data_IF_233976872943
#
_entry.id   IF_233976872943
#
_cell.length_a   1.000
_cell.length_b   1.000
_cell.length_c   1.000
_cell.angle_alpha   90.00
_cell.angle_beta   90.00
_cell.angle_gamma   90.00
#
_symmetry.space_group_name_H-M   'P 1'
#
loop_
_entity.id
_entity.type
_entity.pdbx_description
1 polymer ?
#
# COMPACT_ATOMS: atom_id res chain seq x y z
N UNK A 1 24.31 11.97 -84.32
CA UNK A 1 24.80 13.14 -83.46
C UNK A 1 24.41 14.08 -82.84
N UNK A 2 22.67 13.88 -81.83
CA UNK A 2 22.00 14.53 -81.34
C UNK A 2 21.17 14.33 -79.92
N UNK A 3 21.57 13.70 -79.44
CA UNK A 3 20.78 15.19 -78.55
C UNK A 3 19.62 14.77 -77.13
N UNK A 4 19.70 14.86 -76.03
CA UNK A 4 18.74 15.01 -74.47
C UNK A 4 17.36 14.19 -75.16
N UNK A 5 17.21 12.88 -73.97
CA UNK A 5 15.72 13.73 -72.95
C UNK A 5 15.64 12.15 -72.35
N UNK A 6 15.51 12.58 -70.83
CA UNK A 6 15.30 11.56 -69.54
C UNK A 6 14.37 10.42 -69.37
N UNK A 7 14.13 9.73 -68.68
CA UNK A 7 13.05 8.67 -68.37
C UNK A 7 12.05 9.17 -67.15
N UNK A 8 11.16 9.16 -67.80
CA UNK A 8 9.47 8.99 -66.49
C UNK A 8 9.26 7.82 -66.10
N UNK A 9 9.45 7.51 -65.14
CA UNK A 9 8.59 6.44 -64.27
C UNK A 9 7.35 6.27 -63.91
N UNK A 10 6.56 4.97 -64.76
CA UNK A 10 5.48 5.15 -64.33
C UNK A 10 4.45 4.73 -63.06
N UNK A 11 3.23 5.27 -62.46
CA UNK A 11 3.10 4.54 -61.13
C UNK A 11 2.13 3.76 -61.67
N UNK A 12 1.55 2.41 -60.73
CA UNK A 12 0.88 1.58 -60.62
C UNK A 12 -0.74 2.15 -60.22
N UNK A 13 -1.81 1.44 -60.96
CA UNK A 13 -3.10 1.89 -60.78
C UNK A 13 -3.57 1.28 -59.12
N UNK A 14 -4.47 2.54 -57.93
CA UNK A 14 -5.31 1.94 -57.35
C UNK A 14 -6.77 1.38 -57.95
N UNK A 15 -7.24 0.15 -57.81
CA UNK A 15 -8.83 -0.38 -57.82
C UNK A 15 -9.85 0.63 -57.25
N UNK A 16 -10.92 0.87 -57.48
CA UNK A 16 -12.18 1.62 -57.07
C UNK A 16 -12.81 0.65 -56.43
N UNK A 17 -13.28 0.78 -55.04
CA UNK A 17 -14.56 0.61 -54.41
C UNK A 17 -15.83 1.58 -54.42
N UNK A 18 -16.78 1.30 -54.33
CA UNK A 18 -17.93 1.85 -54.65
C UNK A 18 -18.20 3.45 -53.27
N UNK A 19 -19.35 4.22 -54.02
CA UNK A 19 -19.81 5.33 -53.21
C UNK A 19 -20.76 4.43 -51.81
N UNK A 20 -20.93 5.51 -50.88
CA UNK A 20 -21.68 5.83 -49.59
C UNK A 20 -21.63 6.76 -49.38
N UNK A 21 -23.16 7.44 -49.39
CA UNK A 21 -23.40 8.89 -49.13
C UNK A 21 -23.36 9.24 -47.59
N UNK A 22 -22.61 10.76 -47.37
CA UNK A 22 -22.73 11.07 -45.61
C UNK A 22 -23.86 11.49 -45.05
N UNK A 23 -23.66 10.57 -44.13
CA UNK A 23 -24.53 10.45 -42.78
C UNK A 23 -24.45 12.21 -42.23
N UNK A 24 -25.39 12.75 -42.10
CA UNK A 24 -26.24 14.04 -41.64
C UNK A 24 -26.42 13.69 -39.94
N UNK A 25 -25.32 14.19 -39.28
CA UNK A 25 -26.06 14.17 -37.97
C UNK A 25 -26.97 15.84 -37.60
N UNK A 26 -28.59 15.68 -37.16
CA UNK A 26 -28.55 16.52 -36.01
C UNK A 26 -27.96 16.98 -35.43
N UNK A 27 -28.25 18.41 -35.45
CA UNK A 27 -27.84 19.55 -34.26
C UNK A 27 -28.69 19.70 -33.50
N UNK A 28 -28.34 20.03 -32.18
CA UNK A 28 -29.35 20.08 -30.86
C UNK A 28 -29.95 21.44 -30.62
N UNK A 29 -31.29 21.59 -30.91
CA UNK A 29 -31.76 23.37 -30.63
C UNK A 29 -31.25 24.07 -29.52
N UNK A 30 -30.66 24.80 -29.48
CA UNK A 30 -30.86 26.07 -28.36
C UNK A 30 -32.63 26.70 -28.00
N UNK A 31 -32.49 26.44 -26.26
CA UNK A 31 -33.35 27.05 -26.51
C UNK A 31 -32.98 28.44 -25.76
N UNK A 32 -33.94 29.55 -25.27
CA UNK A 32 -33.42 30.76 -25.22
C UNK A 32 -33.95 30.63 -23.72
N UNK A 33 -33.10 32.13 -22.74
CA UNK A 33 -32.92 32.63 -21.81
C UNK A 33 -34.47 32.97 -21.00
N UNK A 34 -34.48 32.19 -20.01
CA UNK A 34 -35.40 32.25 -19.03
C UNK A 34 -34.96 33.42 -17.92
N UNK A 35 -35.74 34.43 -17.23
CA UNK A 35 -35.53 35.24 -16.72
C UNK A 35 -35.89 35.55 -15.30
N UNK A 36 -36.02 36.22 -13.88
CA UNK A 36 -35.42 35.73 -12.75
C UNK A 36 -37.14 35.69 -11.84
N UNK A 37 -36.40 35.05 -10.60
CA UNK A 37 -37.08 34.97 -9.70
C UNK A 37 -38.42 34.18 -8.89
N UNK A 38 -38.21 33.40 -8.43
CA UNK A 38 -39.32 33.74 -6.88
C UNK A 38 -38.50 33.09 -5.74
N UNK A 39 -38.00 34.16 -4.92
CA UNK A 39 -37.97 33.78 -3.43
C UNK A 39 -38.66 32.85 -3.17
N UNK A 40 -37.52 31.71 -1.90
CA UNK A 40 -38.61 31.58 -1.14
C UNK A 40 -38.00 32.22 0.34
N UNK A 41 -38.98 32.35 0.81
CA UNK A 41 -39.01 33.03 2.39
C UNK A 41 -38.20 32.16 3.43
N UNK A 42 -37.62 32.71 3.71
CA UNK A 42 -37.18 32.36 5.24
C UNK A 42 -37.62 32.38 6.07
N UNK A 43 -37.41 30.69 7.03
CA UNK A 43 -37.67 30.59 8.41
C UNK A 43 -37.11 31.54 8.89
N UNK A 44 -38.01 32.30 10.59
CA UNK A 44 -37.30 33.03 11.16
C UNK A 44 -36.74 32.28 12.12
N UNK A 45 -35.10 32.44 12.22
CA UNK A 45 -34.38 31.78 13.47
C UNK A 45 -34.71 32.53 14.36
N UNK A 46 -35.25 32.02 15.85
CA UNK A 46 -35.81 32.96 16.58
C UNK A 46 -34.53 32.76 17.47
N UNK A 47 -34.37 34.05 18.29
CA UNK A 47 -33.30 34.75 19.18
C UNK A 47 -32.85 33.44 20.33
N UNK A 48 -31.80 32.96 19.95
CA UNK A 48 -31.31 32.29 21.14
C UNK A 48 -29.98 33.19 21.15
N UNK A 49 -29.36 32.82 22.55
CA UNK A 49 -28.43 34.22 23.37
C UNK A 49 -26.98 33.32 22.80
N UNK A 50 -26.48 34.84 23.08
CA UNK A 50 -24.92 34.93 22.40
C UNK A 50 -24.20 34.23 23.92
N UNK A 51 -24.15 33.00 24.05
CA UNK A 51 -23.17 32.32 24.35
C UNK A 51 -21.79 32.02 24.01
N UNK A 52 -20.91 32.76 24.38
CA UNK A 52 -19.70 32.79 24.17
C UNK A 52 -18.93 31.32 23.96
N UNK A 53 -18.41 31.84 22.36
CA UNK A 53 -17.19 30.10 22.19
C UNK A 53 -16.49 30.50 22.50
N UNK A 54 -16.15 29.22 23.81
CA UNK A 54 -14.67 28.82 24.13
C UNK A 54 -14.28 27.95 23.31
N UNK A 55 -13.17 28.08 23.17
CA UNK A 55 -12.31 27.34 22.31
C UNK A 55 -11.71 26.58 23.77
N UNK A 56 -11.97 25.31 24.19
CA UNK A 56 -11.41 24.37 25.14
C UNK A 56 -10.00 23.92 24.62
N UNK A 57 -9.18 25.15 24.28
CA UNK A 57 -7.78 24.99 23.81
C UNK A 57 -7.00 24.56 24.68
N UNK A 58 -7.34 24.99 26.15
CA UNK A 58 -6.45 24.93 27.51
C UNK A 58 -7.18 23.83 28.50
N UNK A 59 -8.03 23.20 28.31
CA UNK A 59 -8.77 21.86 28.94
C UNK A 59 -7.52 20.62 28.98
N UNK A 60 -6.39 20.69 28.20
CA UNK A 60 -5.38 19.81 27.78
C UNK A 60 -4.82 19.13 28.63
N UNK A 61 -4.77 19.88 29.84
CA UNK A 61 -3.70 19.57 31.18
C UNK A 61 -4.95 18.35 32.15
N UNK A 62 -5.78 17.73 31.89
CA UNK A 62 -6.98 16.84 32.52
C UNK A 62 -6.73 15.61 32.50
N UNK A 63 -6.11 15.12 31.01
CA UNK A 63 -5.98 13.68 30.29
C UNK A 63 -4.34 13.68 30.05
N UNK A 64 -4.05 13.00 30.87
CA UNK A 64 -2.21 12.24 30.77
C UNK A 64 -1.80 11.44 29.72
N UNK A 65 -3.00 10.69 28.87
CA UNK A 65 -2.79 10.24 27.65
C UNK A 65 -2.87 10.74 26.15
N UNK A 66 -4.14 12.21 26.64
CA UNK A 66 -3.92 13.26 25.08
C UNK A 66 -2.82 13.99 25.16
N UNK A 67 -2.30 14.41 26.37
CA UNK A 67 -1.24 14.93 26.47
C UNK A 67 0.36 14.13 25.65
N UNK A 68 0.25 13.02 26.16
CA UNK A 68 1.71 12.04 25.67
C UNK A 68 1.59 12.14 23.80
N UNK A 69 0.08 11.65 23.30
CA UNK A 69 -0.61 11.51 21.94
C UNK A 69 0.02 12.88 21.44
N UNK A 70 -0.28 13.94 21.63
CA UNK A 70 -0.08 15.04 21.11
C UNK A 70 1.22 15.58 20.96
N UNK A 71 2.34 15.37 22.13
CA UNK A 71 3.78 15.43 22.51
C UNK A 71 4.47 14.54 21.00
N UNK A 72 4.00 13.49 21.14
CA UNK A 72 5.21 12.77 20.18
C UNK A 72 4.58 12.53 18.69
N UNK A 73 3.10 12.79 18.44
CA UNK A 73 1.90 12.91 17.37
C UNK A 73 1.86 13.96 16.98
N UNK A 74 2.08 15.12 16.23
CA UNK A 74 1.21 16.27 16.69
C UNK A 74 0.22 16.46 15.28
N UNK A 75 0.70 15.38 14.44
CA UNK A 75 -0.55 15.02 13.17
C UNK A 75 -1.50 14.11 13.46
N UNK A 76 -1.84 13.27 14.69
CA UNK A 76 -2.99 12.89 14.84
C UNK A 76 -3.72 13.96 15.66
N UNK A 77 -3.29 14.75 16.34
CA UNK A 77 -4.66 16.02 17.03
C UNK A 77 -5.19 16.94 16.16
N UNK A 78 -4.34 17.13 15.37
CA UNK A 78 -4.86 17.64 13.80
C UNK A 78 -6.05 16.83 13.30
N UNK A 79 -6.18 15.88 12.92
CA UNK A 79 -6.64 14.77 12.53
C UNK A 79 -7.84 14.76 13.33
N UNK A 80 -7.86 14.61 14.78
CA UNK A 80 -8.99 14.73 15.67
C UNK A 80 -9.84 15.95 15.52
N UNK A 81 -8.99 16.78 15.56
CA UNK A 81 -10.27 18.54 15.06
C UNK A 81 -10.50 18.02 13.36
N UNK A 82 -10.33 17.78 12.81
CA UNK A 82 -11.18 17.35 10.90
C UNK A 82 -12.09 16.53 11.45
N UNK A 83 -11.89 15.67 12.50
CA UNK A 83 -13.19 14.55 12.87
C UNK A 83 -14.58 15.54 13.42
N UNK A 84 -14.04 16.29 14.05
CA UNK A 84 -14.91 17.02 15.03
C UNK A 84 -15.80 18.31 13.86
N UNK A 85 -14.96 18.76 12.88
CA UNK A 85 -15.35 19.51 12.08
C UNK A 85 -16.10 18.90 10.70
N UNK A 86 -15.86 17.60 10.48
CA UNK A 86 -16.80 17.22 10.14
C UNK A 86 -18.09 16.42 9.89
N UNK A 87 -18.92 16.72 11.11
CA UNK A 87 -19.71 16.47 11.54
C UNK A 87 -19.83 14.72 11.75
N UNK A 88 -19.35 14.14 11.77
CA UNK A 88 -19.77 12.54 11.80
C UNK A 88 -20.35 11.86 10.00
N UNK A 89 -20.14 12.77 9.23
CA UNK A 89 -20.66 12.46 8.00
C UNK A 89 -19.93 11.63 7.34
N UNK A 90 -18.41 11.13 7.19
CA UNK A 90 -17.96 11.05 6.72
C UNK A 90 -17.86 9.03 6.54
N UNK A 91 -17.80 8.77 8.31
CA UNK A 91 -17.78 7.34 8.88
C UNK A 91 -18.72 6.65 9.46
N UNK A 92 -19.93 7.36 9.75
CA UNK A 92 -20.78 7.18 11.02
C UNK A 92 -21.87 6.57 10.14
N UNK A 93 -22.68 7.24 9.36
CA UNK A 93 -24.28 6.85 9.01
C UNK A 93 -24.63 5.65 7.91
N UNK A 94 -23.33 5.22 6.84
CA UNK A 94 -23.91 4.28 5.66
C UNK A 94 -22.80 3.17 6.49
N UNK A 95 -22.18 2.86 7.55
CA UNK A 95 -21.86 1.85 7.80
C UNK A 95 -22.27 0.69 8.49
N UNK A 96 -22.91 1.61 9.68
CA UNK A 96 -23.88 1.01 10.61
C UNK A 96 -24.99 0.07 10.16
N UNK A 97 -25.69 -0.04 9.04
CA UNK A 97 -26.88 -0.76 9.04
C UNK A 97 -26.26 -2.35 8.03
N UNK A 98 -25.29 -2.34 7.67
CA UNK A 98 -25.11 -3.50 7.11
C UNK A 98 -23.36 -4.46 7.98
N UNK A 99 -23.06 -4.07 8.63
CA UNK A 99 -21.93 -4.75 10.25
C UNK A 99 -22.52 -5.81 10.42
N UNK A 100 -22.59 -7.00 9.73
CA UNK A 100 -22.96 -8.67 10.67
C UNK A 100 -21.46 -8.45 11.54
N UNK A 101 -21.51 -8.56 12.64
CA UNK A 101 -20.43 -8.24 13.72
C UNK A 101 -19.49 -9.59 13.46
N UNK A 102 -18.49 -9.41 12.86
CA UNK A 102 -18.33 -10.84 12.65
C UNK A 102 -16.93 -10.94 13.62
N UNK A 103 -16.85 -11.11 14.16
CA UNK A 103 -15.89 -10.80 15.67
C UNK A 103 -14.68 -12.36 15.34
N UNK A 104 -13.48 -11.86 16.49
CA UNK A 104 -12.90 -13.09 16.25
C UNK A 104 -13.03 -14.62 16.65
N UNK A 105 -14.09 -14.35 17.59
CA UNK A 105 -14.99 -15.35 18.62
C UNK A 105 -15.25 -16.28 17.56
N UNK A 106 -16.08 -15.45 16.73
CA UNK A 106 -17.19 -16.22 15.80
C UNK A 106 -17.04 -16.86 14.37
N UNK A 107 -15.79 -16.38 13.87
CA UNK A 107 -15.24 -16.29 12.70
C UNK A 107 -13.93 -16.27 12.09
N UNK A 108 -13.44 -16.00 13.13
CA UNK A 108 -11.63 -16.01 12.85
C UNK A 108 -11.25 -17.17 12.68
N UNK A 109 -11.27 -18.36 13.37
CA UNK A 109 -10.89 -19.50 13.07
C UNK A 109 -11.36 -20.00 11.76
N UNK A 110 -12.89 -19.60 11.04
CA UNK A 110 -13.07 -20.35 9.81
C UNK A 110 -12.20 -19.27 8.91
N UNK A 111 -11.83 -17.84 9.07
CA UNK A 111 -11.05 -17.29 8.13
C UNK A 111 -9.82 -18.07 8.17
N UNK A 112 -9.07 -18.16 8.94
CA UNK A 112 -7.63 -18.90 8.92
C UNK A 112 -7.56 -20.05 8.27
N UNK A 113 -8.75 -21.04 8.26
CA UNK A 113 -8.84 -22.65 7.76
C UNK A 113 -8.73 -22.09 6.25
N UNK A 114 -9.50 -21.12 5.99
CA UNK A 114 -9.65 -20.36 4.48
C UNK A 114 -8.59 -20.58 3.60
N UNK A 115 -7.51 -19.72 4.75
CA UNK A 115 -6.39 -19.41 4.12
C UNK A 115 -5.30 -19.88 4.26
N UNK A 116 -5.51 -21.39 5.07
CA UNK A 116 -4.15 -21.80 5.66
C UNK A 116 -2.93 -22.09 4.68
N UNK A 117 -2.77 -22.16 3.32
CA UNK A 117 -1.94 -22.14 2.23
C UNK A 117 -0.89 -21.16 2.45
N UNK A 118 -2.12 -19.84 2.32
CA UNK A 118 -1.21 -18.32 2.78
C UNK A 118 -0.29 -18.65 3.65
N UNK A 119 -0.71 -18.69 4.71
CA UNK A 119 -0.27 -19.12 6.60
C UNK A 119 1.52 -20.07 5.73
N UNK A 120 1.02 -21.32 5.37
CA UNK A 120 1.83 -22.51 5.24
C UNK A 120 3.46 -21.45 4.01
N UNK A 121 2.47 -20.57 3.44
CA UNK A 121 3.89 -19.67 2.40
C UNK A 121 4.67 -18.77 3.14
N UNK A 122 3.87 -18.20 4.42
CA UNK A 122 4.76 -17.35 4.89
C UNK A 122 5.84 -17.88 5.43
N UNK A 123 5.43 -19.08 6.40
CA UNK A 123 6.40 -20.15 6.69
C UNK A 123 7.95 -20.10 6.35
N UNK A 124 7.68 -20.48 5.03
CA UNK A 124 8.15 -21.12 3.77
C UNK A 124 8.92 -19.84 3.57
N UNK A 125 8.67 -18.68 3.68
CA UNK A 125 9.42 -17.55 3.18
C UNK A 125 10.40 -17.25 4.48
N UNK A 126 9.90 -17.10 5.43
CA UNK A 126 10.80 -17.23 6.42
C UNK A 126 12.04 -17.78 6.45
N UNK A 127 11.75 -19.30 6.70
CA UNK A 127 12.57 -20.24 6.32
C UNK A 127 13.68 -19.81 5.09
N UNK A 128 13.44 -19.41 4.03
CA UNK A 128 14.12 -19.38 3.08
C UNK A 128 15.37 -18.04 3.13
N UNK A 129 14.25 -16.76 3.90
CA UNK A 129 14.98 -15.87 4.16
C UNK A 129 16.12 -15.75 4.94
N UNK A 130 15.55 -16.84 6.27
CA UNK A 130 16.81 -17.20 7.38
C UNK A 130 17.73 -18.33 6.38
N UNK A 131 17.60 -18.51 5.75
CA UNK A 131 18.43 -19.62 4.86
C UNK A 131 20.08 -19.33 4.02
N UNK A 132 18.89 -17.88 3.56
CA UNK A 132 20.01 -16.68 2.65
C UNK A 132 20.98 -16.06 3.53
N UNK A 133 21.02 -15.76 4.99
CA UNK A 133 21.47 -14.91 5.94
C UNK A 133 23.05 -16.42 5.81
N UNK A 134 22.66 -17.35 5.76
CA UNK A 134 23.65 -18.39 5.66
C UNK A 134 24.92 -18.62 4.31
N UNK A 135 24.04 -18.28 3.39
CA UNK A 135 24.26 -18.24 1.74
C UNK A 135 25.81 -17.30 1.81
N UNK A 136 26.94 -17.52 1.17
CA UNK A 136 28.14 -16.66 1.19
C UNK A 136 27.82 -15.94 -0.43
N UNK A 137 27.94 -15.14 -0.09
CA UNK A 137 27.72 -13.80 -1.43
C UNK A 137 28.42 -13.91 -2.42
N UNK A 138 28.63 -13.62 -3.45
CA UNK A 138 29.93 -13.47 -4.67
C UNK A 138 30.51 -12.54 -4.26
N UNK A 139 31.76 -13.01 -4.55
CA UNK A 139 33.11 -12.08 -3.91
C UNK A 139 33.45 -11.55 -5.41
N UNK A 140 33.16 -9.88 -5.00
CA UNK A 140 33.39 -9.16 -6.39
C UNK A 140 34.94 -8.65 -6.49
N UNK A 141 35.51 -8.76 -7.28
CA UNK A 141 36.65 -8.23 -7.49
C UNK A 141 36.91 -7.02 -7.02
N UNK A 142 37.95 -6.45 -6.24
CA UNK A 142 38.36 -5.27 -5.55
C UNK A 142 39.82 -5.23 -6.26
N UNK A 143 39.91 -4.16 -6.60
CA UNK A 143 41.47 -3.66 -7.13
C UNK A 143 42.15 -2.92 -6.31
N UNK A 144 43.34 -2.17 -6.19
CA UNK A 144 44.07 -1.25 -5.54
C UNK A 144 43.34 0.01 -5.60
N UNK A 145 42.76 0.35 -7.14
CA UNK A 145 42.30 1.79 -7.23
C UNK A 145 40.90 1.71 -6.70
N UNK A 146 40.23 0.81 -6.41
CA UNK A 146 38.26 0.78 -5.83
C UNK A 146 38.92 1.25 -4.71
N UNK A 147 39.68 0.81 -4.06
CA UNK A 147 39.77 1.14 -2.32
C UNK A 147 39.77 2.34 -1.96
N UNK A 148 40.06 3.39 -2.67
CA UNK A 148 39.70 4.75 -2.07
C UNK A 148 38.35 5.33 -1.70
N UNK A 149 37.22 4.76 -2.76
CA UNK A 149 35.95 4.99 -2.51
C UNK A 149 35.61 4.21 -1.33
N UNK A 150 36.22 3.27 -0.96
CA UNK A 150 35.78 1.84 -0.02
C UNK A 150 36.04 2.31 1.57
N UNK A 151 36.93 3.35 1.67
CA UNK A 151 37.70 4.03 2.56
C UNK A 151 37.15 4.50 3.51
N UNK A 152 35.82 4.55 3.77
CA UNK A 152 34.81 5.23 4.42
C UNK A 152 35.09 4.34 6.11
N UNK A 153 35.03 5.45 7.22
CA UNK A 153 35.13 5.22 9.08
C UNK A 153 33.94 4.40 8.69
N UNK A 154 34.08 2.96 9.60
CA UNK A 154 33.63 1.63 9.81
C UNK A 154 32.72 2.32 11.36
N UNK A 155 31.91 2.51 11.70
CA UNK A 155 30.94 2.45 13.05
C UNK A 155 29.37 1.76 12.98
N UNK A 156 29.15 2.00 13.97
CA UNK A 156 27.80 1.83 14.65
C UNK A 156 26.72 1.94 13.49
N UNK A 157 25.83 1.56 13.55
CA UNK A 157 24.60 2.17 12.99
C UNK A 157 23.62 2.79 13.24
N UNK A 158 22.92 4.08 12.88
CA UNK A 158 22.17 4.63 13.77
C UNK A 158 21.02 3.59 14.34
N UNK A 159 19.95 3.29 13.08
CA UNK A 159 19.27 2.53 12.80
C UNK A 159 19.34 0.60 13.14
N UNK A 160 19.66 -0.10 14.67
CA UNK A 160 19.57 -1.78 14.07
C UNK A 160 18.72 -1.73 13.58
N UNK A 161 19.35 -3.23 13.58
CA UNK A 161 18.55 -4.33 12.65
C UNK A 161 17.13 -4.59 12.93
N UNK A 162 17.24 -4.40 14.59
CA UNK A 162 16.01 -4.61 15.31
C UNK A 162 15.00 -4.05 15.23
N UNK A 163 15.36 -2.89 15.08
CA UNK A 163 14.09 -1.49 14.77
C UNK A 163 13.94 -1.46 13.26
N UNK A 164 13.93 -2.33 12.29
CA UNK A 164 13.40 -2.38 11.32
C UNK A 164 11.99 -3.40 11.58
N UNK A 165 11.90 -4.65 12.16
CA UNK A 165 10.31 -5.14 12.11
C UNK A 165 9.82 -4.29 13.27
N UNK A 166 10.53 -3.90 13.92
CA UNK A 166 9.48 -2.94 14.92
C UNK A 166 8.53 -1.90 14.68
N UNK A 167 8.97 -1.12 13.45
CA UNK A 167 8.76 -0.17 13.22
C UNK A 167 7.73 -0.78 11.54
N UNK A 168 8.38 -1.40 10.99
CA UNK A 168 7.65 -2.14 9.81
C UNK A 168 6.32 -3.23 9.48
N UNK A 169 6.38 -3.57 10.97
CA UNK A 169 6.01 -4.62 11.15
C UNK A 169 4.86 -4.76 12.55
N UNK A 170 5.41 -4.74 13.27
CA UNK A 170 4.74 -4.07 14.69
C UNK A 170 3.76 -2.92 15.17
N UNK A 171 4.56 -1.85 14.35
CA UNK A 171 3.45 -0.48 14.68
C UNK A 171 2.48 -1.10 13.61
N UNK A 172 2.40 -1.09 12.63
CA UNK A 172 1.60 -1.54 11.20
C UNK A 172 0.37 -2.61 12.45
N UNK A 173 0.78 -3.53 12.98
CA UNK A 173 -0.13 -4.50 13.38
C UNK A 173 -0.66 -3.57 14.82
N UNK A 174 -0.22 -2.94 15.14
CA UNK A 174 -0.52 -2.00 16.45
C UNK A 174 -1.99 -1.57 15.74
N UNK A 175 -1.78 -0.72 14.79
CA UNK A 175 -2.70 0.38 14.15
C UNK A 175 -3.79 -0.87 13.63
N UNK A 176 -3.62 -1.86 12.84
CA UNK A 176 -4.49 -2.45 12.62
C UNK A 176 -5.42 -3.25 13.40
N UNK A 177 -4.65 -3.72 14.92
CA UNK A 177 -5.52 -3.65 16.11
C UNK A 177 -6.92 -3.09 16.18
N UNK A 178 -5.89 -1.55 16.61
CA UNK A 178 -6.80 -0.19 17.29
C UNK A 178 -8.16 -0.15 15.85
N UNK A 179 -7.72 -0.78 14.54
CA UNK A 179 -8.91 -0.18 13.48
C UNK A 179 -9.66 -1.60 13.81
N UNK A 180 -9.28 -2.30 14.35
CA UNK A 180 -10.32 -3.91 14.38
C UNK A 180 -10.88 -3.49 15.92
N UNK A 181 -10.58 -2.91 17.08
CA UNK A 181 -10.79 -2.60 17.87
C UNK A 181 -12.22 -2.10 17.92
N UNK A 182 -11.82 -0.69 16.96
CA UNK A 182 -12.90 0.18 16.82
C UNK A 182 -14.29 -0.43 15.48
N UNK A 183 -13.91 -1.47 14.21
CA UNK A 183 -14.57 -1.77 13.53
C UNK A 183 -15.39 -2.90 13.68
N UNK A 184 -14.65 -3.97 14.64
CA UNK A 184 -15.01 -4.81 14.45
C UNK A 184 -15.03 -6.11 13.39
N UNK A 185 -14.30 -5.74 12.55
CA UNK A 185 -14.29 -6.28 11.01
C UNK A 185 -12.95 -7.27 11.25
N UNK A 186 -12.91 -8.67 11.50
CA UNK A 186 -11.82 -9.68 11.44
C UNK A 186 -11.32 -9.68 9.73
N UNK A 187 -12.10 -9.68 8.95
CA UNK A 187 -11.62 -9.73 7.55
C UNK A 187 -10.84 -8.89 7.00
N UNK A 188 -10.90 -7.32 7.55
CA UNK A 188 -10.09 -6.49 7.54
C UNK A 188 -8.40 -6.76 7.92
N UNK A 189 -8.67 -6.79 9.69
CA UNK A 189 -7.48 -7.21 10.26
C UNK A 189 -6.67 -8.21 10.08
N UNK A 190 -7.40 -9.20 9.17
CA UNK A 190 -6.75 -10.27 8.73
C UNK A 190 -5.88 -10.76 7.53
N UNK A 191 -6.37 -9.63 6.52
CA UNK A 191 -6.06 -9.73 5.26
C UNK A 191 -4.86 -8.56 5.46
N UNK A 192 -5.18 -7.50 6.10
CA UNK A 192 -4.02 -6.64 6.80
C UNK A 192 -2.95 -7.42 7.16
N UNK A 193 -2.98 -8.21 8.29
CA UNK A 193 -1.84 -8.80 8.99
C UNK A 193 -0.87 -10.13 7.82
N UNK A 194 -2.17 -10.73 6.79
CA UNK A 194 -1.77 -11.48 5.82
C UNK A 194 -0.45 -10.26 4.51
N UNK A 195 -1.66 -9.16 4.35
CA UNK A 195 -0.62 -8.51 3.16
C UNK A 195 1.08 -7.89 3.54
N UNK A 196 0.45 -7.74 5.31
CA UNK A 196 1.86 -7.11 5.50
C UNK A 196 2.83 -8.04 5.59
N UNK A 197 2.50 -8.62 6.20
CA UNK A 197 3.50 -9.87 6.06
C UNK A 197 4.31 -10.48 5.10
N UNK A 198 3.13 -10.87 4.18
CA UNK A 198 3.84 -10.93 2.70
C UNK A 198 4.75 -10.15 2.24
N UNK A 199 4.13 -8.59 2.04
CA UNK A 199 4.93 -7.16 1.83
C UNK A 199 6.70 -7.31 2.39
N UNK A 200 6.48 -7.52 3.25
CA UNK A 200 7.72 -7.74 3.92
C UNK A 200 9.09 -8.58 3.88
N UNK A 201 8.01 -10.21 4.22
CA UNK A 201 8.82 -11.11 3.66
C UNK A 201 8.97 -11.48 1.90
N UNK A 202 8.63 -11.13 0.99
CA UNK A 202 8.58 -11.07 -0.01
C UNK A 202 9.63 -10.83 -0.77
N UNK A 203 9.61 -9.07 -0.11
CA UNK A 203 10.89 -8.03 -0.20
C UNK A 203 12.02 -8.61 0.49
N UNK A 204 12.18 -9.10 1.10
CA UNK A 204 13.60 -9.75 2.32
C UNK A 204 13.72 -11.07 1.72
N UNK A 205 13.29 -12.29 1.03
CA UNK A 205 13.41 -12.74 -0.02
C UNK A 205 14.31 -12.07 -0.92
N UNK A 206 13.55 -11.27 -1.79
CA UNK A 206 14.17 -10.63 -3.37
C UNK A 206 15.92 -9.85 -2.89
N UNK A 207 15.51 -9.22 -1.53
CA UNK A 207 16.57 -8.52 -1.42
C UNK A 207 17.99 -9.35 -1.35
N UNK A 208 17.82 -10.72 0.05
CA UNK A 208 18.90 -11.38 0.09
C UNK A 208 19.38 -12.03 -1.11
N UNK A 209 18.31 -12.27 -1.24
CA UNK A 209 18.98 -13.12 -3.17
C UNK A 209 19.64 -12.26 -3.67
N UNK A 210 19.55 -11.15 -3.37
CA UNK A 210 19.86 -10.07 -4.95
C UNK A 210 21.25 -9.97 -4.35
N UNK A 211 21.47 -9.38 -2.64
CA UNK A 211 22.57 -9.58 -2.05
C UNK A 211 23.34 -10.16 -2.39
N UNK A 212 23.28 -11.61 -2.21
CA UNK A 212 24.37 -12.81 -2.43
C UNK A 212 24.72 -13.02 -3.77
N UNK A 213 23.92 -12.52 -4.79
CA UNK A 213 24.42 -12.83 -6.29
C UNK A 213 25.15 -11.93 -6.49
N UNK A 214 24.81 -10.39 -5.93
CA UNK A 214 25.76 -9.15 -7.08
C UNK A 214 26.61 -8.95 -5.84
N UNK A 215 27.13 -9.47 -4.72
CA UNK A 215 28.40 -9.44 -3.82
C UNK A 215 29.21 -8.04 -4.17
N UNK A 216 28.36 -6.79 -3.86
CA UNK A 216 29.11 -5.52 -4.11
C UNK A 216 29.29 -5.14 -2.32
N UNK A 217 30.79 -4.69 -2.52
CA UNK A 217 31.33 -4.10 -1.70
C UNK A 217 30.69 -2.85 -1.08
N UNK A 218 30.44 -2.52 0.41
CA UNK A 218 30.33 -1.58 1.26
C UNK A 218 30.77 -0.26 1.33
N UNK A 219 30.67 0.63 1.27
CA UNK A 219 31.61 1.94 1.12
C UNK A 219 32.79 1.95 2.50
N UNK A 220 32.37 0.68 3.47
CA UNK A 220 33.33 1.62 4.57
C UNK A 220 33.92 -0.46 4.80
N UNK A 221 34.01 -1.24 3.37
CA UNK A 221 34.78 -2.35 3.24
C UNK A 221 36.24 -2.19 3.37
N UNK A 222 36.87 -1.42 3.40
CA UNK A 222 38.46 -1.39 3.74
C UNK A 222 38.43 -1.72 5.28
N UNK A 223 38.07 -1.03 6.12
CA UNK A 223 37.92 -1.39 7.47
C UNK A 223 37.68 -2.37 8.03
N UNK A 224 36.74 -3.42 7.53
CA UNK A 224 36.22 -4.82 7.62
C UNK A 224 37.43 -5.70 6.76
N UNK A 225 37.79 -5.20 6.16
CA UNK A 225 38.79 -6.13 5.26
C UNK A 225 39.92 -6.38 6.10
N UNK A 226 41.18 -4.93 6.33
CA UNK A 226 41.97 -4.68 6.92
C UNK A 226 41.76 -3.72 8.66
N UNK A 227 41.45 -4.83 9.38
CA UNK A 227 41.39 -3.80 10.54
C UNK A 227 42.78 -3.07 11.22
N UNK A 228 43.71 -3.69 10.69
CA UNK A 228 44.83 -3.05 11.01
C UNK A 228 45.41 -2.02 10.11
N UNK A 229 44.56 -1.83 8.67
CA UNK A 229 44.80 -0.68 8.21
C UNK A 229 45.49 -1.07 7.43
N UNK A 230 46.83 -1.99 6.84
CA UNK A 230 47.49 -2.67 6.22
C UNK A 230 46.54 -3.36 4.71
N UNK A 231 46.51 -2.58 3.51
CA UNK A 231 45.98 -3.32 2.51
C UNK A 231 46.80 -4.13 1.80
N UNK A 232 46.43 -5.61 1.72
CA UNK A 232 47.20 -6.60 1.45
C UNK A 232 46.40 -6.70 -0.16
N UNK A 233 47.04 -7.29 -1.23
CA UNK A 233 46.53 -7.23 -2.64
C UNK A 233 47.54 -8.72 -2.97
N UNK A 234 46.74 -9.56 -3.94
CA UNK A 234 46.82 -10.64 -4.78
C UNK A 234 48.00 -10.30 -5.34
N UNK A 235 49.28 -10.60 -5.75
CA UNK A 235 50.30 -9.76 -6.96
C UNK A 235 50.06 -10.41 -8.21
N UNK A 236 49.25 -11.82 -8.55
CA UNK A 236 49.09 -12.27 -9.74
C UNK A 236 47.38 -11.35 -10.80
N UNK A 237 46.37 -11.70 -9.78
CA UNK A 237 45.09 -11.00 -9.84
C UNK A 237 44.73 -9.73 -9.55
N UNK A 238 45.37 -9.39 -8.64
CA UNK A 238 44.93 -7.65 -7.94
C UNK A 238 44.14 -7.72 -7.35
N UNK A 239 43.22 -8.96 -6.55
CA UNK A 239 42.16 -8.88 -6.05
C UNK A 239 42.81 -8.47 -4.51
N UNK A 240 41.45 -7.93 -3.63
CA UNK A 240 42.23 -8.19 -2.01
C UNK A 240 41.89 -8.88 -1.41
N UNK A 241 42.96 -9.07 -0.72
CA UNK A 241 43.26 -10.21 0.21
C UNK A 241 42.94 -10.00 1.74
N UNK A 242 41.77 -10.42 1.95
CA UNK A 242 41.39 -9.99 3.38
C UNK A 242 41.78 -10.65 4.69
N UNK A 243 41.69 -10.26 5.82
CA UNK A 243 42.61 -11.34 7.15
C UNK A 243 41.79 -10.62 8.47
N UNK A 244 40.23 -9.31 8.31
CA UNK A 244 39.62 -9.26 9.37
C UNK A 244 38.83 -10.27 9.28
N UNK A 245 37.78 -10.28 10.55
CA UNK A 245 36.82 -11.21 10.89
C UNK A 245 35.89 -11.71 9.83
N UNK A 246 36.08 -12.73 9.21
CA UNK A 246 34.95 -13.45 8.26
C UNK A 246 33.47 -13.18 8.01
N UNK A 247 32.96 -13.66 9.38
CA UNK A 247 31.67 -12.87 9.51
C UNK A 247 31.11 -11.07 8.73
N UNK A 248 32.34 -10.28 9.27
CA UNK A 248 32.23 -8.74 9.34
C UNK A 248 32.89 -8.95 7.28
N UNK A 249 33.27 -9.10 6.95
CA UNK A 249 33.91 -9.16 5.87
C UNK A 249 33.05 -9.85 4.67
N UNK A 250 32.40 -10.41 5.26
CA UNK A 250 31.36 -11.03 4.61
C UNK A 250 30.20 -10.16 4.32
N UNK A 251 29.78 -9.54 5.33
CA UNK A 251 28.53 -8.44 5.63
C UNK A 251 28.75 -7.41 4.90
N UNK A 252 30.69 -7.00 4.74
CA UNK A 252 31.37 -5.80 3.64
C UNK A 252 30.80 -6.43 2.36
N UNK A 253 30.72 -7.35 1.91
CA UNK A 253 29.55 -7.87 0.56
C UNK A 253 28.39 -8.07 0.12
N UNK A 254 27.55 -7.64 0.60
CA UNK A 254 26.33 -7.37 1.44
C UNK A 254 25.71 -6.45 1.22
N UNK A 255 25.94 -5.03 0.23
CA UNK A 255 25.76 -3.96 -0.07
C UNK A 255 24.46 -3.23 -0.58
N UNK A 256 24.13 -4.46 -1.96
CA UNK A 256 23.39 -3.92 -3.03
C UNK A 256 22.19 -5.31 -2.77
N UNK A 257 20.58 -5.00 -2.69
CA UNK A 257 20.38 -3.86 -2.64
C UNK A 257 20.59 -3.48 -0.94
N UNK A 258 19.62 -2.00 0.01
CA UNK A 258 19.61 -2.02 1.03
C UNK A 258 18.43 -2.87 1.54
N UNK A 259 18.86 -4.02 2.80
CA UNK A 259 17.63 -4.49 3.50
C UNK A 259 16.99 -3.99 4.04
N UNK A 260 17.35 -2.96 4.87
CA UNK A 260 16.96 -1.87 6.44
C UNK A 260 16.25 -1.26 5.28
N UNK A 261 16.45 -0.72 3.88
CA UNK A 261 15.76 0.05 3.37
C UNK A 261 13.97 -0.33 2.67
N UNK A 262 14.77 -1.43 1.96
CA UNK A 262 14.03 -2.69 1.41
C UNK A 262 12.55 -2.87 2.52
N UNK A 263 13.14 -3.67 3.60
CA UNK A 263 11.89 -3.97 4.49
C UNK A 263 11.03 -2.46 5.18
N UNK A 264 11.72 -1.25 5.71
CA UNK A 264 10.97 -0.21 5.97
C UNK A 264 9.95 0.28 4.86
N UNK A 265 10.26 0.42 3.43
CA UNK A 265 9.43 0.56 2.83
C UNK A 265 8.32 -0.72 2.45
N UNK A 266 8.41 -1.26 2.31
CA UNK A 266 7.61 -2.78 2.22
C UNK A 266 6.62 -2.27 3.03
N UNK A 267 6.96 -2.71 4.83
CA UNK A 267 5.95 -2.26 6.16
C UNK A 267 5.13 -1.05 5.67
N UNK A 268 5.99 0.13 5.43
CA UNK A 268 5.61 1.61 5.89
C UNK A 268 4.91 1.91 4.63
N UNK A 269 5.34 1.51 3.17
CA UNK A 269 4.35 1.90 2.18
C UNK A 269 3.08 1.21 2.23
N UNK A 270 3.22 -0.12 2.50
CA UNK A 270 1.74 -0.89 2.92
C UNK A 270 0.86 -0.28 4.17
N UNK A 271 1.29 0.33 4.96
CA UNK A 271 0.59 1.05 6.24
C UNK A 271 0.01 2.24 5.52
N UNK A 272 0.92 2.94 4.81
CA UNK A 272 0.43 4.29 3.94
C UNK A 272 -0.92 3.94 2.87
N UNK A 273 -0.99 3.37 2.22
CA UNK A 273 -1.53 2.25 0.98
C UNK A 273 -2.87 2.31 1.88
N UNK A 274 -3.11 1.07 3.22
CA UNK A 274 -4.63 1.10 4.31
C UNK A 274 -4.84 2.15 4.32
N UNK A 275 -3.83 3.32 5.38
CA UNK A 275 -4.28 3.99 5.89
C UNK A 275 -5.12 5.27 4.64
N UNK A 276 -4.71 5.38 3.38
CA UNK A 276 -5.49 6.20 2.65
C UNK A 276 -6.57 5.62 1.89
N UNK A 277 -6.85 4.11 2.01
CA UNK A 277 -8.32 3.46 2.12
C UNK A 277 -8.84 4.01 2.63
N UNK A 278 -8.55 3.73 4.49
CA UNK A 278 -9.41 3.78 5.89
C UNK A 278 -9.68 5.39 5.74
N UNK A 279 -8.73 6.26 5.45
CA UNK A 279 -9.33 7.62 5.84
C UNK A 279 -10.37 8.24 4.14
N UNK A 280 -10.36 7.50 3.48
CA UNK A 280 -10.53 7.79 1.74
C UNK A 280 -9.86 9.11 1.75
N UNK A 281 -8.60 9.40 1.64
CA UNK A 281 -8.01 10.37 1.54
C UNK A 281 -7.92 10.96 0.26
N UNK A 282 -8.02 10.55 -0.92
CA UNK A 282 -8.24 10.94 -2.04
C UNK A 282 -10.06 11.43 -2.76
N UNK A 283 -10.70 11.52 -1.34
CA UNK A 283 -12.45 11.68 -1.49
C UNK A 283 -11.94 13.08 -2.15
N UNK A 284 -13.01 13.82 -3.00
CA UNK A 284 -13.05 15.11 -3.36
C UNK A 284 -13.32 15.78 -3.12
N UNK A 285 -13.32 16.27 -1.55
CA UNK A 285 -13.44 17.22 -0.71
C UNK A 285 -12.04 17.63 -0.11
N UNK A 286 -10.90 17.50 -0.51
CA UNK A 286 -9.83 18.58 -0.37
C UNK A 286 -8.83 18.63 1.13
N UNK A 287 -9.44 17.67 1.79
CA UNK A 287 -8.61 17.33 3.15
C UNK A 287 -7.12 17.09 3.27
N UNK A 288 -6.76 17.96 3.19
CA UNK A 288 -5.03 17.91 3.17
C UNK A 288 -4.64 17.40 4.27
N UNK A 289 -5.57 16.93 5.50
CA UNK A 289 -4.90 17.03 7.15
C UNK A 289 -4.75 15.05 6.72
N UNK A 290 -5.29 14.74 6.03
CA UNK A 290 -5.96 13.19 5.77
C UNK A 290 -4.19 12.79 4.87
N UNK A 291 -3.44 13.55 3.62
CA UNK A 291 -2.38 13.19 3.16
C UNK A 291 -1.02 13.48 3.89
N UNK A 292 -1.10 14.22 4.84
CA UNK A 292 -0.09 14.42 6.29
C UNK A 292 -0.11 13.12 6.76
N UNK A 293 -1.27 12.36 7.61
CA UNK A 293 -1.22 10.91 7.74
C UNK A 293 -0.56 9.69 7.23
N UNK A 294 -0.93 10.29 5.61
CA UNK A 294 -0.47 8.73 4.68
C UNK A 294 0.58 8.85 4.57
N UNK A 295 0.97 10.31 4.40
CA UNK A 295 2.55 10.39 3.92
C UNK A 295 3.52 10.14 4.92
N UNK A 296 2.88 10.43 6.51
CA UNK A 296 3.96 10.07 7.42
C UNK A 296 4.97 8.97 7.35
N UNK A 297 4.30 7.56 7.68
CA UNK A 297 5.45 6.35 7.70
C UNK A 297 6.04 5.79 6.13
N UNK A 298 5.11 6.98 4.85
CA UNK A 298 6.16 7.08 3.87
C UNK A 298 7.96 7.79 4.23
N UNK A 299 7.53 8.91 4.62
CA UNK A 299 8.58 9.62 5.15
C UNK A 299 9.52 8.79 6.39
N UNK A 300 8.88 8.57 7.21
CA UNK A 300 9.59 7.26 7.75
C UNK A 300 10.59 5.86 7.46
N UNK A 301 9.72 5.69 5.94
CA UNK A 301 10.60 4.87 5.71
C UNK A 301 12.17 5.63 4.77
N UNK A 302 12.21 6.64 4.48
CA UNK A 302 13.00 7.54 3.61
C UNK A 302 13.99 7.88 4.79
N UNK A 303 13.67 7.86 5.82
CA UNK A 303 14.58 8.72 6.84
C UNK A 303 15.31 7.23 7.38
N UNK A 304 14.85 5.80 7.29
CA UNK A 304 15.93 4.97 7.47
C UNK A 304 16.52 4.91 6.43
N UNK A 305 15.78 4.95 5.17
CA UNK A 305 17.28 4.99 3.92
C UNK A 305 18.54 5.87 3.81
N UNK A 306 17.79 7.62 3.91
CA UNK A 306 18.85 8.25 4.66
C UNK A 306 20.12 7.59 5.86
N UNK A 307 19.94 7.32 7.22
CA UNK A 307 20.53 6.82 7.71
C UNK A 307 21.48 6.06 7.23
N UNK A 308 21.02 4.84 6.04
CA UNK A 308 22.53 4.14 5.84
C UNK A 308 23.22 4.57 4.85
N UNK A 309 23.03 5.92 4.37
CA UNK A 309 24.27 6.69 3.54
C UNK A 309 24.81 7.13 4.76
N UNK A 310 24.20 8.28 5.52
CA UNK A 310 24.71 8.76 7.00
C UNK A 310 26.11 8.30 7.28
N UNK A 311 25.52 6.85 7.97
CA UNK A 311 25.91 5.55 8.80
C UNK A 311 27.44 5.15 7.79
N UNK A 312 27.24 5.69 6.11
CA UNK A 312 28.37 4.50 5.23
C UNK A 312 28.08 3.26 5.05
N UNK A 313 26.76 2.90 5.49
CA UNK A 313 26.90 1.20 5.05
C UNK A 313 26.05 0.65 4.23
N UNK A 314 25.76 1.81 3.05
CA UNK A 314 25.07 1.62 1.82
C UNK A 314 25.64 2.48 1.09
N UNK A 315 25.65 2.51 -0.40
CA UNK A 315 25.30 3.71 -1.30
C UNK A 315 24.27 4.30 -1.37
N UNK A 316 24.26 5.45 -2.41
CA UNK A 316 22.48 5.92 -2.40
C UNK A 316 21.77 4.89 -3.54
N UNK A 317 22.60 4.70 -4.26
CA UNK A 317 22.01 3.35 -5.45
C UNK A 317 21.71 2.00 -4.55
N UNK A 318 21.98 1.74 -3.78
CA UNK A 318 21.72 0.75 -2.56
C UNK A 318 20.42 1.42 -2.33
N UNK A 319 20.11 2.06 -1.57
CA UNK A 319 18.83 2.82 -0.64
C UNK A 319 18.29 2.68 -1.69
N UNK A 320 17.96 3.39 -2.91
CA UNK A 320 17.23 3.64 -3.85
C UNK A 320 16.27 2.71 -4.53
N UNK A 321 17.18 1.27 -4.73
CA UNK A 321 17.32 -0.12 -5.61
C UNK A 321 16.01 -0.57 -3.98
N UNK A 322 16.29 -0.50 -3.10
CA UNK A 322 15.95 -0.79 -1.65
C UNK A 322 14.65 -0.36 -1.91
N UNK A 323 14.45 1.07 -1.75
CA UNK A 323 12.82 1.49 -1.85
C UNK A 323 12.28 0.91 -3.12
N UNK A 324 12.40 1.19 -4.10
CA UNK A 324 11.98 0.29 -5.24
C UNK A 324 10.99 -0.80 -4.86
N UNK A 325 12.05 -1.93 -5.16
CA UNK A 325 11.59 -3.49 -4.19
C UNK A 325 10.54 -3.14 -3.36
N UNK A 326 11.14 -2.36 -2.17
CA UNK A 326 10.26 -2.79 -0.99
C UNK A 326 8.75 -1.71 -1.45
N UNK A 327 8.87 -0.76 -2.05
CA UNK A 327 7.39 -0.36 -2.62
C UNK A 327 6.74 -0.79 -3.48
N UNK A 328 7.56 -1.44 -4.24
CA UNK A 328 7.05 -2.51 -5.15
C UNK A 328 6.01 -3.45 -4.47
N UNK A 329 6.58 -4.53 -3.90
CA UNK A 329 6.00 -5.82 -3.21
C UNK A 329 4.38 -5.08 -2.33
N UNK A 330 4.78 -3.52 -1.63
CA UNK A 330 3.94 -3.08 -1.09
C UNK A 330 2.66 -2.62 -1.53
N UNK A 331 2.69 -2.34 -2.71
CA UNK A 331 1.33 -2.25 -3.82
C UNK A 331 1.04 -3.69 -4.22
N UNK A 332 1.86 -4.49 -5.00
CA UNK A 332 1.15 -6.08 -5.13
C UNK A 332 0.58 -6.50 -4.49
N UNK A 333 1.30 -6.41 -2.72
CA UNK A 333 0.67 -7.53 -1.95
C UNK A 333 -0.89 -6.85 -1.28
N UNK A 334 -0.92 -5.26 -1.41
CA UNK A 334 -1.48 -4.53 -1.02
C UNK A 334 -2.86 -4.81 -1.94
N UNK A 335 -2.83 -4.61 -3.15
CA UNK A 335 -3.79 -4.61 -4.27
C UNK A 335 -4.20 -6.17 -4.37
N UNK A 336 -3.42 -7.15 -3.64
CA UNK A 336 -4.03 -8.37 -3.88
C UNK A 336 -5.43 -8.90 -2.82
N UNK A 337 -5.40 -8.13 -1.73
CA UNK A 337 -6.09 -7.99 -0.43
C UNK A 337 -7.29 -6.79 -0.78
N UNK A 338 -6.87 -5.60 -1.34
CA UNK A 338 -7.68 -4.52 -1.10
C UNK A 338 -7.59 -3.68 -2.32
N UNK A 339 -8.92 -3.15 -3.08
CA UNK A 339 -9.08 -2.25 -3.80
C UNK A 339 -7.88 -1.10 -4.24
N UNK A 340 -7.84 -0.64 -5.19
CA UNK A 340 -7.01 0.41 -5.38
C UNK A 340 -7.64 1.81 -4.40
N UNK A 341 -7.00 2.54 -3.64
CA UNK A 341 -7.45 3.65 -2.46
C UNK A 341 -8.12 4.81 -2.97
N UNK A 342 -8.15 5.09 -4.13
CA UNK A 342 -8.68 5.45 -4.55
C UNK A 342 -10.33 5.57 -5.35
N UNK A 343 -10.34 3.94 -5.42
CA UNK A 343 -11.84 3.97 -5.87
C UNK A 343 -12.96 3.73 -4.76
N UNK A 344 -14.05 4.06 -4.61
CA UNK A 344 -15.14 4.48 -3.84
C UNK A 344 -15.30 2.95 -3.03
N UNK A 345 -14.68 1.95 -3.09
CA UNK A 345 -14.87 0.47 -2.46
C UNK A 345 -13.44 0.30 -1.69
N UNK A 346 -12.59 1.16 -1.79
CA UNK A 346 -11.06 1.33 -1.98
C UNK A 346 -10.80 0.89 0.33
N UNK A 347 -11.94 1.31 1.17
CA UNK A 347 -12.24 0.98 2.62
C UNK A 347 -12.47 -0.03 2.83
N UNK A 348 -12.80 -0.93 2.05
CA UNK A 348 -12.77 -2.90 2.39
C UNK A 348 -11.98 -3.99 1.66
N UNK A 349 -11.42 -5.16 2.35
CA UNK A 349 -11.37 -5.90 1.54
C UNK A 349 -11.97 -6.49 0.87
N UNK A 350 -11.28 -7.05 -0.33
CA UNK A 350 -11.62 -7.84 -1.87
C UNK A 350 -12.95 -8.97 -1.10
N UNK A 351 -12.75 -9.34 0.10
CA UNK A 351 -13.41 -10.39 0.27
C UNK A 351 -14.47 -9.99 1.15
N UNK A 352 -14.75 -8.82 1.37
CA UNK A 352 -16.01 -8.18 2.10
C UNK A 352 -16.75 -8.14 1.08
N UNK A 353 -16.63 -7.53 -0.18
CA UNK A 353 -17.68 -7.16 -1.30
C UNK A 353 -17.84 -8.81 -1.83
N UNK A 354 -17.04 -9.69 -2.26
CA UNK A 354 -17.50 -11.09 -2.05
C UNK A 354 -18.54 -11.83 -1.21
N UNK A 355 -18.20 -11.87 0.22
CA UNK A 355 -19.21 -12.11 1.26
C UNK A 355 -20.81 -11.44 1.26
N UNK A 356 -20.66 -10.16 0.76
CA UNK A 356 -22.28 -8.98 0.87
C UNK A 356 -22.75 -9.82 -0.67
N UNK A 357 -22.21 -10.10 -1.72
CA UNK A 357 -22.45 -10.83 -3.13
C UNK A 357 -23.04 -12.04 -2.82
N UNK A 358 -22.28 -13.15 -2.23
CA UNK A 358 -22.89 -14.68 -1.60
C UNK A 358 -24.12 -14.14 -0.72
N UNK A 359 -24.02 -13.57 0.09
CA UNK A 359 -25.37 -13.43 0.91
C UNK A 359 -26.45 -12.93 0.36
N UNK A 360 -26.17 -11.70 -0.78
CA UNK A 360 -27.33 -11.52 -1.73
C UNK A 360 -28.22 -12.55 -2.26
N UNK A 361 -27.59 -13.07 -2.96
CA UNK A 361 -27.62 -14.43 -3.63
C UNK A 361 -28.19 -15.32 -3.31
N UNK A 362 -27.81 -15.84 -1.58
CA UNK A 362 -28.53 -16.58 -1.01
C UNK A 362 -29.60 -15.97 -0.44
N UNK A 363 -30.32 -15.02 -0.35
CA UNK A 363 -31.32 -14.15 0.27
C UNK A 363 -32.04 -14.25 -0.89
N UNK A 364 -31.99 -14.76 -2.38
CA UNK A 364 -32.93 -14.22 -3.53
C UNK A 364 -33.66 -15.59 -3.97
N UNK A 365 -35.49 -15.57 -3.51
CA UNK A 365 -35.82 -17.09 -3.36
C UNK A 365 -36.22 -17.40 -4.43
N UNK A 366 -35.52 -18.38 -4.97
CA UNK A 366 -35.74 -19.67 -6.15
C UNK A 366 -36.86 -20.27 -5.51
N UNK A 367 -37.93 -19.83 -5.58
CA UNK A 367 -39.19 -20.73 -5.24
C UNK A 367 -40.84 -19.88 -5.56
N UNK A 368 -40.94 -19.90 -7.03
CA UNK A 368 -42.85 -19.84 -6.97
C UNK A 368 -43.59 -20.79 -8.54
N UNK A 369 -43.04 -21.86 -8.17
CA UNK A 369 -43.70 -22.73 -9.37
C UNK A 369 -43.67 -24.11 -8.67
N UNK A 370 -44.39 -24.59 -7.36
CA UNK A 370 -45.42 -26.05 -7.32
C UNK A 370 -46.42 -25.55 -6.42
N UNK A 371 -47.70 -25.14 -7.02
CA UNK A 371 -48.76 -25.29 -6.70
C UNK A 371 -49.40 -26.58 -6.03
N UNK A 372 -50.08 -26.53 -4.78
CA UNK A 372 -51.21 -27.69 -4.87
C UNK A 372 -52.04 -27.18 -3.92
N UNK A 373 -53.08 -26.99 -4.43
CA UNK A 373 -54.99 -27.22 -3.37
C UNK A 373 -55.26 -27.85 -4.10
N UNK A 374 -55.91 -29.06 -3.22
CA UNK A 374 -57.34 -29.81 -3.52
C UNK A 374 -58.82 -29.13 -2.58
N UNK A 375 -59.62 -28.92 -3.30
CA UNK A 375 -61.15 -29.06 -3.16
C UNK A 375 -61.23 -28.33 -1.40
N UNK A 376 -62.40 -28.00 -1.66
CA UNK A 376 -63.81 -28.40 -1.23
C UNK A 376 -64.69 -27.23 -1.85
N UNK A 377 -65.57 -27.43 -2.68
CA UNK A 377 -67.41 -27.95 -2.66
C UNK A 377 -68.06 -26.50 -2.36
N UNK A 378 -69.49 -26.05 -2.63
CA UNK A 378 -70.36 -26.79 -3.20
C UNK A 378 -71.22 -25.95 -4.17
N UNK A 379 -71.59 -26.33 -5.32
CA UNK A 379 -73.67 -26.19 -5.73
C UNK A 379 -73.11 -24.61 -6.16
N UNK A 380 -74.37 -24.65 -7.83
CA UNK A 380 -75.43 -24.42 -8.12
C UNK A 380 -75.70 -24.45 -10.01
N UNK A 381 -76.52 -25.34 -10.14
CA UNK A 381 -77.57 -25.41 -11.07
C UNK A 381 -77.27 -25.26 -12.57
N UNK A 382 -77.54 -26.44 -13.60
CA UNK A 382 -78.15 -26.64 -14.81
C UNK A 382 -78.62 -25.57 -15.36
N UNK A 383 -78.58 -25.18 -16.30
CA UNK A 383 -78.75 -25.95 -17.50
C UNK A 383 -78.63 -24.88 -18.91
N UNK A 384 -78.58 -25.67 -20.50
CA UNK A 384 -77.83 -25.27 -21.51
C UNK A 384 -78.52 -24.25 -22.78
N UNK A 385 -77.59 -23.93 -23.53
CA UNK A 385 -77.94 -23.99 -25.34
C UNK A 385 -76.71 -23.79 -25.90
#
# INVERSE_FOLDING_TARGET
MYANVGPQATQPQTVYAANVAPQVFPQPAFLPPVSPHKHVAGIPVGNGGVDGWRTGLFDFMDDPMNALVTAFFPCLTFGQIAEIVDDGHTIGKMTEILLGTHTIKSHGVKVVKAHIHNWLILVILVVIDGLLNYVEPFHRFVGQEMMTDLKFPFHGNTVPVLVVPVIAVLVPFIIFGVYYYLRKDIYDFHHAILGILYSVLLSGVITDSIKDAVGRPRPNFFFRCFPDGKAVFDQVTGDVICHGDAKIVKEGYKSFPSGHTSWSFAGLCFLSLYLSGKLRAFNRGGNVSKLCIVIFPVLAAVLVGISRVDDYWHHWTDVFAGALIGTSMAAFCYLQFFPCPHYEDGWAPHAYFKMIAERQSDESPESTVRSPSKNESNDIETQPM
#
